data_IF_692055166229
#
_entry.id   IF_692055166229
#
_cell.length_a   1.000
_cell.length_b   1.000
_cell.length_c   1.000
_cell.angle_alpha   90.00
_cell.angle_beta   90.00
_cell.angle_gamma   90.00
#
_symmetry.space_group_name_H-M   'P 1'
#
loop_
_entity.id
_entity.type
_entity.pdbx_description
1 polymer ?
#
# COMPACT_ATOMS: atom_id res chain seq x y z
N UNK A 1 -4.37 -8.16 -3.27
CA UNK A 1 -4.42 -7.53 -4.24
C UNK A 1 -4.61 -5.91 -3.36
N UNK A 2 -4.46 -4.50 -4.70
CA UNK A 2 -4.69 -3.44 -4.65
C UNK A 2 -6.37 -3.08 -3.69
N UNK A 3 -5.69 -2.38 -2.62
CA UNK A 3 -7.22 -2.19 -1.77
C UNK A 3 -7.76 -0.65 -2.00
N UNK A 4 -6.32 0.09 -1.79
CA UNK A 4 -6.81 1.79 -2.01
C UNK A 4 -5.76 2.34 -3.27
N UNK A 5 -6.09 3.38 -3.83
CA UNK A 5 -5.50 4.01 -4.08
C UNK A 5 -5.77 5.84 -4.67
N UNK A 6 -5.13 5.99 -3.89
CA UNK A 6 -5.12 7.86 -3.78
C UNK A 6 -4.45 8.78 -4.36
N UNK A 7 -4.85 9.92 -5.13
CA UNK A 7 -3.93 10.69 -5.97
C UNK A 7 -3.48 11.83 -4.79
N UNK A 8 -2.86 12.66 -4.95
CA UNK A 8 -2.70 14.11 -4.94
C UNK A 8 -3.07 14.85 -5.05
N UNK A 9 -4.31 15.79 -4.67
CA UNK A 9 -5.17 17.31 -5.65
C UNK A 9 -4.03 18.14 -6.18
N UNK A 10 -3.19 18.31 -5.14
CA UNK A 10 -2.29 19.76 -5.82
C UNK A 10 -0.75 19.16 -6.32
N UNK A 11 -1.02 17.82 -6.77
CA UNK A 11 -0.06 17.13 -7.90
C UNK A 11 -0.78 15.58 -8.12
N UNK A 12 -1.06 15.71 -9.41
CA UNK A 12 -1.85 14.13 -9.64
C UNK A 12 -1.02 13.29 -10.43
N UNK A 13 0.53 13.65 -10.34
CA UNK A 13 1.35 12.61 -10.81
C UNK A 13 1.91 12.00 -9.69
N UNK A 14 1.34 12.32 -8.24
CA UNK A 14 1.93 11.95 -7.03
C UNK A 14 0.44 10.79 -6.92
N UNK A 15 1.05 9.90 -6.75
CA UNK A 15 -0.15 8.55 -6.59
C UNK A 15 0.41 7.77 -5.15
N UNK A 16 -0.66 7.33 -4.57
CA UNK A 16 -0.04 6.48 -3.34
C UNK A 16 -1.21 4.92 -3.25
N UNK A 17 -0.38 4.05 -3.38
CA UNK A 17 -1.01 2.35 -3.31
C UNK A 17 -1.01 1.51 -2.54
N UNK A 18 -1.81 1.31 -1.64
CA UNK A 18 -1.71 0.31 -0.95
C UNK A 18 -2.07 -1.33 -1.25
N UNK A 19 -1.26 -2.72 -1.24
CA UNK A 19 -1.97 -3.72 -1.27
C UNK A 19 -1.84 -4.39 0.42
N UNK A 20 -2.59 -5.27 0.00
CA UNK A 20 -2.59 -6.23 1.01
C UNK A 20 -2.97 -7.38 0.40
N UNK A 21 -2.13 -8.66 1.04
CA UNK A 21 -2.20 -9.93 0.89
C UNK A 21 -3.24 -10.66 2.02
N UNK A 22 -4.02 -11.32 1.52
CA UNK A 22 -5.23 -11.63 2.74
C UNK A 22 -5.83 -13.37 2.40
N UNK A 23 -5.49 -14.65 2.93
CA UNK A 23 -6.22 -15.68 2.59
C UNK A 23 -7.08 -16.00 3.67
N UNK A 24 -8.12 -15.97 3.09
CA UNK A 24 -8.86 -16.64 4.17
C UNK A 24 -9.33 -18.65 3.57
N UNK A 25 -9.59 -19.07 4.69
CA UNK A 25 -10.21 -20.62 4.75
C UNK A 25 -11.04 -20.62 5.69
N UNK A 26 -12.10 -21.55 5.95
CA UNK A 26 -13.16 -21.87 6.75
C UNK A 26 -12.59 -21.77 8.32
N UNK A 27 -11.23 -22.44 8.41
CA UNK A 27 -10.63 -22.52 9.30
C UNK A 27 -8.67 -22.33 10.04
N UNK A 28 -9.23 -21.22 8.89
CA UNK A 28 -7.65 -20.14 8.89
C UNK A 28 -8.01 -18.51 8.38
N UNK A 29 -6.88 -17.94 8.89
CA UNK A 29 -6.97 -16.33 8.21
C UNK A 29 -4.93 -16.27 7.99
N UNK A 30 -4.71 -16.57 6.70
CA UNK A 30 -3.50 -15.61 6.72
C UNK A 30 -3.81 -13.84 6.08
N UNK A 31 -3.09 -13.24 6.95
CA UNK A 31 -3.03 -11.48 6.94
C UNK A 31 -1.70 -11.24 6.72
N UNK A 32 -1.25 -10.52 5.68
CA UNK A 32 0.01 -9.91 5.85
C UNK A 32 0.92 -11.14 4.88
N UNK A 33 2.14 -11.01 3.94
CA UNK A 33 2.94 -11.32 3.68
C UNK A 33 3.74 -10.62 1.94
N UNK A 34 4.19 -11.04 1.23
CA UNK A 34 4.42 -10.71 0.14
C UNK A 34 3.89 -10.46 -0.60
N UNK A 35 4.11 -8.95 -1.29
CA UNK A 35 3.18 -8.19 -2.26
C UNK A 35 2.77 -7.25 -1.45
N UNK A 36 2.38 -7.64 0.05
CA UNK A 36 1.64 -6.88 0.90
C UNK A 36 2.59 -5.36 1.14
N UNK A 37 1.91 -4.18 1.25
CA UNK A 37 2.89 -2.74 1.30
C UNK A 37 1.99 -1.42 0.89
N UNK A 38 2.83 -0.48 1.01
CA UNK A 38 2.86 0.57 0.70
C UNK A 38 3.41 1.44 -0.47
N UNK A 39 2.64 1.84 -1.73
CA UNK A 39 3.68 2.27 -2.77
C UNK A 39 3.17 3.67 -3.17
N UNK A 40 4.74 4.70 -3.67
CA UNK A 40 4.21 5.71 -4.21
C UNK A 40 4.66 5.62 -5.49
N UNK A 41 4.11 6.24 -6.36
CA UNK A 41 4.49 6.81 -7.65
C UNK A 41 4.48 8.42 -7.62
N UNK A 42 5.47 8.88 -8.59
CA UNK A 42 6.00 10.91 -8.86
C UNK A 42 5.64 10.46 -9.98
N UNK A 43 5.64 9.78 -10.77
CA UNK A 43 5.42 9.85 -12.28
C UNK A 43 3.81 9.47 -12.82
N UNK A 44 2.60 9.64 -12.38
CA UNK A 44 1.03 9.39 -12.68
C UNK A 44 1.18 7.74 -12.97
N UNK A 45 2.08 6.94 -12.01
CA UNK A 45 1.74 5.42 -12.64
C UNK A 45 2.32 4.61 -13.09
N UNK A 46 3.44 5.23 -14.13
CA UNK A 46 3.91 4.57 -14.93
C UNK A 46 5.13 4.22 -14.13
N UNK A 47 5.83 4.28 -12.72
CA UNK A 47 6.50 3.38 -11.85
C UNK A 47 6.47 3.63 -10.24
N UNK A 48 6.74 2.93 -9.48
CA UNK A 48 6.48 2.74 -8.39
C UNK A 48 7.48 2.56 -7.37
N UNK A 49 7.57 3.23 -6.06
CA UNK A 49 8.61 2.64 -5.46
C UNK A 49 7.98 2.05 -4.21
N UNK A 50 8.49 0.91 -3.40
CA UNK A 50 7.91 0.62 -2.16
C UNK A 50 8.16 1.57 -0.95
N UNK A 51 7.29 2.07 -0.32
CA UNK A 51 7.77 3.02 0.88
C UNK A 51 7.44 2.32 2.42
N UNK A 52 7.02 1.18 2.06
CA UNK A 52 6.19 0.49 3.33
C UNK A 52 7.41 0.59 4.84
N UNK A 53 8.51 0.66 4.35
CA UNK A 53 9.64 0.62 5.33
C UNK A 53 10.05 1.46 6.07
N UNK A 54 9.88 2.91 5.18
CA UNK A 54 9.90 4.09 5.38
C UNK A 54 9.88 4.59 6.80
N UNK A 55 11.10 5.38 7.46
CA UNK A 55 11.10 5.99 8.56
C UNK A 55 9.75 6.90 8.73
N UNK A 56 9.41 6.38 10.24
CA UNK A 56 8.00 6.95 10.53
C UNK A 56 7.18 5.88 10.34
N UNK A 57 6.94 4.76 9.56
CA UNK A 57 5.63 4.09 9.38
C UNK A 57 6.24 2.49 10.35
N UNK A 58 5.15 2.05 10.42
CA UNK A 58 5.09 0.78 11.25
C UNK A 58 5.54 -0.41 10.96
N UNK A 59 6.70 -0.97 11.61
CA UNK A 59 7.34 -2.38 11.17
C UNK A 59 6.92 -3.79 11.64
N UNK A 60 6.84 -4.43 11.12
CA UNK A 60 6.72 -6.02 11.07
C UNK A 60 5.55 -6.56 10.06
N UNK A 61 5.05 -7.32 10.67
CA UNK A 61 3.70 -7.72 9.33
C UNK A 61 2.89 -6.38 8.74
N UNK A 62 2.88 -6.42 7.41
CA UNK A 62 1.92 -5.78 7.42
C UNK A 62 0.41 -5.96 6.35
N UNK A 63 -0.60 -5.42 7.12
CA UNK A 63 -1.43 -5.72 7.20
C UNK A 63 -2.24 -4.90 6.17
N UNK A 64 -3.95 -4.77 6.48
CA UNK A 64 -4.71 -3.42 5.98
C UNK A 64 -4.13 -2.08 5.61
N UNK A 65 -3.81 -1.24 4.72
CA UNK A 65 -3.76 0.09 4.77
C UNK A 65 -4.51 0.93 3.93
N UNK A 66 -5.35 1.86 4.96
CA UNK A 66 -5.79 2.72 4.40
C UNK A 66 -4.75 4.17 4.21
N UNK A 67 -4.88 4.85 3.27
CA UNK A 67 -4.23 6.29 3.13
C UNK A 67 -4.85 7.32 2.60
N UNK A 68 -4.59 8.34 3.13
CA UNK A 68 -4.91 9.80 2.34
C UNK A 68 -3.77 10.62 1.65
N UNK A 69 -4.66 12.11 1.46
CA UNK A 69 -3.15 13.08 1.08
C UNK A 69 -4.13 14.08 1.10
N UNK A 70 -3.71 15.30 1.65
CA UNK A 70 -5.07 16.45 1.71
C UNK A 70 -3.53 17.74 1.04
#
# INVERSE_FOLDING_TARGET
GAIDLVMDPGNPRVLFASFWRVRRTPYSLESGGEGSGLWKSTDGGDTWKEITRNPGLPGGTVGIIGVTVS
#
